data_IF_725432750434
#
_entry.id   IF_725432750434
#
_cell.length_a   1.000
_cell.length_b   1.000
_cell.length_c   1.000
_cell.angle_alpha   90.00
_cell.angle_beta   90.00
_cell.angle_gamma   90.00
#
_symmetry.space_group_name_H-M   'P 1'
#
loop_
_entity.id
_entity.type
_entity.pdbx_description
1 polymer ?
#
# COMPACT_ATOMS: atom_id res chain seq x y z
N UNK A 1 -10.90 13.70 2.67
CA UNK A 1 -10.60 12.56 3.12
C UNK A 1 -9.43 12.50 3.83
N UNK A 2 -9.08 12.51 5.11
CA UNK A 2 -8.38 12.47 5.78
C UNK A 2 -7.37 11.07 5.35
N UNK A 3 -5.78 11.66 5.62
CA UNK A 3 -4.86 11.09 5.40
C UNK A 3 -4.81 9.72 6.39
N UNK A 4 -4.99 9.34 7.78
CA UNK A 4 -5.37 8.49 8.37
C UNK A 4 -6.72 7.15 7.24
N UNK A 5 -7.87 7.88 7.16
CA UNK A 5 -8.61 7.69 6.52
C UNK A 5 -8.32 6.09 5.16
N UNK A 6 -7.38 7.48 4.53
CA UNK A 6 -7.15 6.82 3.20
C UNK A 6 -6.02 5.88 3.57
N UNK A 7 -5.44 5.25 4.64
CA UNK A 7 -4.61 4.91 5.14
C UNK A 7 -5.11 3.40 5.53
N UNK A 8 -6.45 4.09 6.37
CA UNK A 8 -7.33 2.38 6.78
C UNK A 8 -7.90 1.83 5.28
N UNK A 9 -8.69 2.57 4.62
CA UNK A 9 -9.32 1.71 3.58
C UNK A 9 -7.76 1.23 2.43
N UNK A 10 -6.91 1.92 2.00
CA UNK A 10 -6.16 1.50 0.74
C UNK A 10 -5.46 0.07 1.42
N UNK A 11 -4.56 -0.13 3.18
CA UNK A 11 -4.45 -0.67 3.79
C UNK A 11 -5.36 -1.87 3.96
N UNK A 12 -6.79 -2.10 4.18
CA UNK A 12 -7.30 -2.92 4.32
C UNK A 12 -7.74 -3.13 2.97
N UNK A 13 -7.64 -2.46 1.99
CA UNK A 13 -7.91 -3.15 0.47
C UNK A 13 -7.00 -4.10 -0.41
N UNK A 14 -5.77 -3.42 0.29
CA UNK A 14 -4.42 -4.53 0.14
C UNK A 14 -4.21 -5.94 0.60
N UNK A 15 -4.88 -5.93 1.90
CA UNK A 15 -4.59 -7.30 2.83
C UNK A 15 -5.35 -8.66 1.47
N UNK A 16 -5.62 -8.77 0.55
CA UNK A 16 -5.56 -9.32 -0.72
C UNK A 16 -4.92 -9.56 -1.13
N UNK A 17 -3.34 -9.15 -1.58
CA UNK A 17 -2.75 -9.28 -1.92
C UNK A 17 -1.91 -10.27 -1.20
N UNK A 18 -1.26 -11.89 -1.79
CA UNK A 18 -0.04 -12.67 -1.04
C UNK A 18 0.54 -12.45 -0.57
N UNK A 19 0.98 -12.00 0.43
CA UNK A 19 2.67 -11.62 1.41
C UNK A 19 1.87 -11.32 2.88
N UNK A 20 0.68 -11.07 3.47
CA UNK A 20 0.61 -10.73 5.18
C UNK A 20 0.40 -12.01 5.57
N UNK A 21 1.24 -11.81 7.32
CA UNK A 21 1.18 -12.56 8.11
C UNK A 21 0.61 -11.49 9.48
N UNK A 22 0.79 -9.97 9.37
CA UNK A 22 0.69 -9.61 10.56
C UNK A 22 -0.31 -8.43 10.52
N UNK A 23 -1.12 -8.25 9.58
CA UNK A 23 -1.63 -7.08 8.67
C UNK A 23 -3.08 -6.80 10.02
N UNK A 24 -3.62 -5.39 10.53
CA UNK A 24 -5.12 -5.57 10.58
C UNK A 24 -5.26 -5.57 11.70
N UNK A 25 -4.32 -5.90 12.93
CA UNK A 25 -4.53 -6.25 14.57
C UNK A 25 -3.99 -4.51 15.32
N UNK A 26 -5.72 -4.42 15.28
CA UNK A 26 -6.10 -3.25 16.09
C UNK A 26 -5.92 -3.08 17.81
N UNK A 27 -5.38 -3.18 18.57
CA UNK A 27 -5.47 -3.24 19.71
C UNK A 27 -5.24 -1.88 21.26
N UNK A 28 -5.86 -1.67 21.55
CA UNK A 28 -6.30 -0.70 22.82
C UNK A 28 -5.88 -1.14 23.78
N UNK A 29 -5.01 -0.64 24.85
CA UNK A 29 -4.30 -1.05 26.20
C UNK A 29 -5.60 -0.35 27.03
N UNK A 30 -6.07 -0.55 27.61
CA UNK A 30 -7.35 -0.04 28.82
C UNK A 30 -6.17 0.16 30.00
N UNK A 31 -5.25 -0.48 30.54
CA UNK A 31 -4.61 -0.64 31.35
C UNK A 31 -3.16 -1.58 31.10
N UNK A 32 -1.94 -0.61 31.22
CA UNK A 32 -0.88 -1.69 31.07
C UNK A 32 -0.02 -0.85 29.47
N UNK A 33 0.88 -1.45 29.31
CA UNK A 33 2.03 -0.61 27.98
C UNK A 33 1.50 -1.94 27.12
N UNK A 34 1.82 -1.26 25.65
CA UNK A 34 1.44 -1.32 24.40
C UNK A 34 -0.06 -1.23 24.14
N UNK A 35 0.07 -0.38 22.54
CA UNK A 35 -1.24 -0.01 21.81
C UNK A 35 -0.79 -0.63 20.60
N UNK A 36 -1.59 -0.98 19.59
CA UNK A 36 -1.21 -1.64 18.10
C UNK A 36 -2.52 -0.57 17.04
N UNK A 37 -1.91 -0.26 15.92
CA UNK A 37 -3.42 0.36 14.84
C UNK A 37 -2.88 -0.33 13.92
N UNK A 38 -3.74 -0.92 13.09
CA UNK A 38 -3.87 -1.02 11.79
C UNK A 38 -3.66 0.36 10.97
N UNK A 39 -2.24 0.50 10.80
CA UNK A 39 -1.94 1.68 9.83
C UNK A 39 -0.97 0.89 8.35
N UNK A 40 -1.47 -0.30 8.09
CA UNK A 40 -0.96 -1.03 6.65
C UNK A 40 0.39 -1.59 6.55
N UNK A 41 1.34 -2.10 7.80
CA UNK A 41 2.17 -2.37 8.07
C UNK A 41 1.60 -3.59 8.09
N UNK A 42 2.71 -4.31 7.31
CA UNK A 42 2.83 -5.83 7.15
C UNK A 42 4.26 -6.45 7.29
N UNK A 43 4.59 -7.70 7.59
CA UNK A 43 5.48 -8.37 8.28
C UNK A 43 5.82 -9.26 6.91
N UNK A 44 6.84 -9.72 6.14
CA UNK A 44 7.25 -10.31 5.37
C UNK A 44 8.24 -10.87 5.43
N UNK A 45 9.08 -12.18 5.02
CA UNK A 45 10.25 -12.47 5.49
C UNK A 45 10.97 -12.16 4.25
N UNK A 46 12.27 -11.95 4.02
CA UNK A 46 13.53 -12.21 2.86
C UNK A 46 13.78 -13.77 2.83
N UNK A 47 14.65 -13.82 1.78
CA UNK A 47 15.30 -15.29 1.54
C UNK A 47 16.31 -15.90 2.37
N UNK A 48 17.02 -14.59 3.46
CA UNK A 48 18.00 -14.93 4.25
C UNK A 48 17.56 -15.60 6.07
N UNK A 49 15.75 -15.10 5.84
CA UNK A 49 14.79 -15.40 6.95
C UNK A 49 14.33 -14.12 7.69
N UNK A 50 15.30 -13.12 7.35
CA UNK A 50 14.64 -12.24 8.29
C UNK A 50 13.15 -11.63 7.93
N UNK A 51 12.81 -10.99 9.08
CA UNK A 51 11.38 -10.58 9.09
C UNK A 51 11.24 -8.94 8.74
N UNK A 52 10.78 -8.51 7.64
CA UNK A 52 10.45 -6.81 7.35
C UNK A 52 9.54 -6.45 7.37
N UNK A 53 9.68 -5.02 8.01
CA UNK A 53 8.25 -4.37 7.68
C UNK A 53 8.20 -3.53 6.33
N UNK A 54 7.39 -3.74 5.89
CA UNK A 54 6.60 -3.07 5.01
C UNK A 54 4.95 -2.30 4.90
N UNK A 55 5.20 -0.61 4.35
CA UNK A 55 4.17 -0.29 4.39
C UNK A 55 3.28 -1.13 3.03
N UNK A 56 1.80 -2.01 3.38
CA UNK A 56 1.19 -2.11 2.36
C UNK A 56 0.19 -1.48 1.96
N UNK A 57 0.05 -0.94 0.82
CA UNK A 57 -1.17 0.05 0.78
C UNK A 57 -1.45 -0.13 -1.12
N UNK A 58 -2.36 0.51 -1.15
CA UNK A 58 -3.25 0.62 -2.85
C UNK A 58 -2.91 2.12 -3.45
N UNK A 59 -2.31 2.33 -4.43
CA UNK A 59 -2.35 3.71 -4.51
C UNK A 59 -3.93 4.16 -4.72
N UNK A 60 -4.79 3.41 -5.13
CA UNK A 60 -6.40 3.29 -5.28
C UNK A 60 -6.69 1.98 -5.20
N UNK A 61 -7.97 2.16 -4.57
CA UNK A 61 -9.04 0.93 -4.78
C UNK A 61 -10.28 1.21 -5.54
N UNK A 62 -9.73 2.38 -6.54
CA UNK A 62 -10.86 2.03 -7.36
C UNK A 62 -10.60 1.58 -8.61
N UNK A 63 -11.60 0.89 -9.27
CA UNK A 63 -10.96 0.23 -10.74
C UNK A 63 -12.03 0.25 -11.48
N UNK A 64 -12.05 0.53 -12.84
CA UNK A 64 -12.66 -0.16 -14.08
C UNK A 64 -13.24 -1.22 -14.37
N UNK A 65 -12.96 -1.91 -13.44
CA UNK A 65 -13.16 -3.77 -13.78
C UNK A 65 -14.04 -4.52 -13.34
N UNK A 66 -14.87 -5.22 -13.42
CA UNK A 66 -15.80 -6.04 -12.94
C UNK A 66 -15.19 -7.49 -12.13
N UNK A 67 -13.89 -7.54 -11.72
CA UNK A 67 -13.38 -9.00 -11.35
C UNK A 67 -14.36 -9.78 -10.52
N UNK A 68 -15.08 -10.98 -11.13
CA UNK A 68 -15.44 -11.37 -9.58
C UNK A 68 -15.41 -11.91 -8.77
N UNK A 69 -13.93 -12.45 -8.28
CA UNK A 69 -13.01 -12.64 -7.06
C UNK A 69 -12.69 -10.80 -6.48
N UNK A 70 -12.95 -9.75 -6.84
CA UNK A 70 -12.02 -9.07 -6.90
C UNK A 70 -12.77 -7.91 -5.71
N UNK A 71 -12.81 -8.12 -4.23
CA UNK A 71 -13.41 -6.56 -3.74
C UNK A 71 -13.60 -5.43 -4.28
N UNK A 72 -12.40 -5.15 -4.73
CA UNK A 72 -12.52 -3.48 -5.70
C UNK A 72 -13.33 -3.29 -6.86
N UNK A 73 -13.82 -4.75 -7.19
CA UNK A 73 -14.60 -4.87 -8.52
C UNK A 73 -15.66 -3.62 -8.51
N UNK A 74 -15.72 -2.75 -9.59
CA UNK A 74 -16.31 -1.78 -9.63
C UNK A 74 -18.29 -1.91 -9.28
N UNK A 75 -18.49 -3.05 -9.49
CA UNK A 75 -19.90 -3.39 -8.79
C UNK A 75 -20.03 -2.98 -7.02
N UNK A 76 -18.86 -3.07 -6.52
CA UNK A 76 -18.71 -3.69 -5.39
C UNK A 76 -19.02 -1.69 -4.83
N UNK A 77 -20.11 -2.05 -3.95
CA UNK A 77 -20.60 -0.34 -2.72
C UNK A 77 -19.80 -0.53 -1.57
N UNK A 78 -18.34 -0.10 -1.91
CA UNK A 78 -17.57 0.21 -0.80
C UNK A 78 -16.84 1.10 -0.80
N UNK A 79 -16.30 1.66 0.67
CA UNK A 79 -15.75 3.18 0.93
C UNK A 79 -14.26 3.10 -0.11
N UNK A 80 -14.05 3.74 -1.19
CA UNK A 80 -13.40 4.34 -1.97
C UNK A 80 -12.22 5.58 -1.86
N UNK A 81 -10.87 5.40 -1.97
CA UNK A 81 -10.17 5.81 -1.94
C UNK A 81 -9.07 6.54 -2.77
N UNK A 82 -7.86 7.29 -2.75
CA UNK A 82 -7.25 7.55 -3.73
C UNK A 82 -6.22 8.86 -2.85
N UNK A 83 -4.96 8.14 -3.33
CA UNK A 83 -3.89 8.64 -2.73
C UNK A 83 -3.23 9.79 -4.16
N UNK A 84 -2.23 10.68 -4.00
CA UNK A 84 -1.62 11.11 -5.23
C UNK A 84 -0.41 10.62 -5.17
N UNK A 85 0.44 10.48 -5.97
CA UNK A 85 1.72 10.22 -6.13
C UNK A 85 2.83 11.06 -4.75
N UNK A 86 2.38 11.99 -4.48
CA UNK A 86 2.78 12.51 -3.45
C UNK A 86 2.61 12.16 -2.07
N UNK A 87 1.88 12.36 -2.16
CA UNK A 87 0.79 12.05 -0.50
C UNK A 87 1.46 10.56 -0.23
N UNK A 88 1.54 9.97 -1.10
CA UNK A 88 2.24 8.37 -1.20
C UNK A 88 3.75 8.28 -0.70
N UNK A 89 4.49 9.13 -1.22
CA UNK A 89 5.88 8.95 -1.04
C UNK A 89 6.31 10.09 0.27
N UNK A 90 5.60 10.82 0.47
CA UNK A 90 5.92 11.53 1.63
C UNK A 90 5.23 10.69 2.97
N UNK A 91 4.29 10.00 2.60
CA UNK A 91 3.52 8.91 3.77
C UNK A 91 5.13 8.02 3.99
N UNK A 92 5.22 7.25 3.00
CA UNK A 92 6.53 6.36 2.47
C UNK A 92 7.70 6.28 3.41
N UNK A 93 8.05 7.98 3.11
CA UNK A 93 9.30 8.77 3.55
C UNK A 93 9.29 8.99 5.05
N UNK A 94 7.81 9.15 5.27
CA UNK A 94 7.48 9.52 7.01
C UNK A 94 7.40 8.36 7.89
N UNK A 95 6.99 7.18 7.33
CA UNK A 95 7.29 6.16 8.06
C UNK A 95 8.65 4.94 7.82
N UNK A 96 9.52 5.62 7.44
CA UNK A 96 11.02 4.89 6.55
C UNK A 96 11.81 5.87 7.80
N UNK A 97 11.77 7.10 7.67
CA UNK A 97 12.58 7.81 8.73
C UNK A 97 12.15 7.99 10.21
N UNK A 98 10.85 7.09 10.58
CA UNK A 98 10.86 6.62 12.36
C UNK A 98 10.83 5.38 12.65
N UNK A 99 11.29 4.63 11.53
CA UNK A 99 11.79 2.53 11.40
C UNK A 99 10.28 2.25 12.01
N UNK A 100 9.63 2.80 11.03
CA UNK A 100 8.27 2.28 11.50
C UNK A 100 8.27 1.12 9.51
N UNK A 101 8.94 1.62 8.87
CA UNK A 101 8.73 0.10 7.58
C UNK A 101 10.44 0.36 7.24
N UNK A 102 10.89 -0.43 6.61
CA UNK A 102 12.31 -1.59 5.97
C UNK A 102 11.61 -1.15 4.24
N UNK A 103 10.17 -1.27 4.10
CA UNK A 103 10.19 -1.02 2.42
C UNK A 103 8.63 -1.04 2.49
N UNK A 104 8.33 -0.62 0.76
CA UNK A 104 7.10 -0.35 0.51
C UNK A 104 6.61 -1.43 -0.65
N UNK A 105 5.65 -2.19 -0.06
CA UNK A 105 4.63 -3.03 -1.05
C UNK A 105 3.76 -2.30 -1.71
N UNK A 106 3.55 -1.82 -3.07
CA UNK A 106 2.85 -1.16 -3.38
C UNK A 106 2.02 -1.96 -5.26
N UNK A 107 0.37 -1.68 -4.75
CA UNK A 107 0.02 -1.89 -5.70
C UNK A 107 -1.35 -1.16 -6.16
N UNK A 108 -2.22 -1.04 -7.27
CA UNK A 108 -3.39 0.01 -7.23
C UNK A 108 -4.89 -0.63 -7.81
N UNK A 109 -5.61 -0.22 -7.72
CA UNK A 109 -6.80 -0.43 -8.54
C UNK A 109 -6.63 0.25 -9.80
N UNK A 110 -7.53 -0.23 -10.92
CA UNK A 110 -6.99 0.12 -12.52
C UNK A 110 -8.28 1.79 -12.66
N UNK A 111 -6.99 2.61 -12.75
CA UNK A 111 -8.05 3.64 -13.18
C UNK A 111 -7.71 4.23 -14.48
N UNK A 112 -8.54 4.67 -15.34
CA UNK A 112 -8.74 5.19 -16.72
C UNK A 112 -8.43 3.95 -17.81
N UNK A 113 -7.49 3.65 -17.69
CA UNK A 113 -6.54 2.49 -18.26
C UNK A 113 -5.53 1.78 -17.46
N UNK A 114 -5.18 0.38 -18.13
CA UNK A 114 -3.82 -0.14 -17.16
C UNK A 114 -2.37 0.70 -17.19
N UNK A 115 -2.23 1.21 -18.25
CA UNK A 115 -0.75 1.80 -18.78
C UNK A 115 -0.67 3.45 -17.91
N UNK A 116 -2.09 3.75 -17.90
CA UNK A 116 -2.17 5.41 -16.86
C UNK A 116 -2.14 4.86 -15.55
N UNK A 117 -2.32 4.13 -14.87
CA UNK A 117 -2.52 3.27 -13.48
C UNK A 117 -0.82 2.97 -13.29
N UNK A 118 -0.20 2.13 -14.15
CA UNK A 118 1.26 2.17 -13.99
C UNK A 118 1.83 3.20 -14.10
N UNK A 119 2.17 4.29 -14.85
CA UNK A 119 2.91 5.32 -15.17
C UNK A 119 2.52 5.80 -13.41
N UNK A 120 1.49 6.08 -12.67
CA UNK A 120 1.62 6.88 -11.99
C UNK A 120 2.32 5.76 -10.82
N UNK A 121 2.07 4.60 -10.52
CA UNK A 121 3.00 3.50 -9.84
C UNK A 121 4.27 3.92 -10.21
N UNK A 122 4.84 4.07 -11.17
CA UNK A 122 6.34 4.52 -11.82
C UNK A 122 6.51 5.84 -11.19
N UNK A 123 5.87 6.70 -11.28
CA UNK A 123 6.07 8.02 -11.01
C UNK A 123 6.68 7.96 -9.80
N UNK A 124 6.02 7.07 -8.18
CA UNK A 124 6.04 6.91 -7.29
C UNK A 124 7.49 6.56 -6.57
N UNK A 125 7.43 5.14 -7.97
CA UNK A 125 8.91 4.30 -6.89
C UNK A 125 10.03 5.34 -8.03
N UNK A 126 10.17 5.68 -9.14
CA UNK A 126 10.94 6.86 -9.56
C UNK A 126 11.58 7.70 -8.68
N UNK A 127 10.59 8.28 -8.03
CA UNK A 127 10.52 9.77 -7.22
C UNK A 127 11.22 9.36 -5.91
N UNK A 128 11.22 7.82 -4.90
CA UNK A 128 11.47 7.60 -3.98
C UNK A 128 12.89 7.15 -4.49
N UNK A 129 13.11 6.75 -5.34
CA UNK A 129 14.44 6.36 -5.74
C UNK A 129 15.36 7.65 -6.64
N UNK A 130 15.55 8.37 -7.30
CA UNK A 130 16.02 9.46 -7.49
C UNK A 130 16.11 10.75 -7.10
N UNK A 131 14.91 11.08 -6.12
CA UNK A 131 14.56 12.31 -6.10
C UNK A 131 14.80 12.37 -4.27
N UNK A 132 13.84 10.89 -3.75
CA UNK A 132 14.15 11.66 -2.25
C UNK A 132 15.34 10.27 -1.53
N UNK A 133 15.52 9.48 -2.06
CA UNK A 133 16.92 8.88 -2.20
C UNK A 133 16.36 7.68 -1.23
N UNK A 134 15.60 7.33 -1.22
CA UNK A 134 14.87 6.21 -0.65
C UNK A 134 15.47 4.45 -1.13
N UNK A 135 16.50 4.31 0.05
CA UNK A 135 17.16 2.79 -0.20
C UNK A 135 16.49 1.47 0.56
N UNK A 136 15.31 2.02 0.99
CA UNK A 136 14.49 0.85 1.33
C UNK A 136 13.55 -0.19 0.42
N UNK A 137 13.19 -1.33 0.56
CA UNK A 137 12.96 -2.16 -0.56
C UNK A 137 11.13 -1.72 -0.95
N UNK A 138 11.35 -2.10 -2.65
CA UNK A 138 10.26 -2.01 -3.11
C UNK A 138 9.52 -2.74 -3.61
N UNK A 139 8.24 -3.04 -3.31
CA UNK A 139 7.79 -4.19 -4.38
C UNK A 139 6.88 -3.51 -4.84
N UNK A 140 6.81 -3.68 -6.24
CA UNK A 140 5.83 -2.94 -7.06
C UNK A 140 4.92 -3.89 -8.06
N UNK A 141 3.83 -3.80 -8.00
CA UNK A 141 3.05 -4.77 -8.85
C UNK A 141 2.54 -4.14 -10.14
N UNK A 142 3.05 -4.84 -11.28
CA UNK A 142 2.63 -4.41 -12.10
C UNK A 142 1.09 -4.60 -12.25
N UNK A 143 0.34 -3.46 -12.97
CA UNK A 143 -0.54 -3.66 -13.44
C UNK A 143 -1.22 -4.60 -14.73
N UNK A 144 -2.07 -5.64 -14.13
CA UNK A 144 -2.36 -6.46 -15.90
C UNK A 144 -2.92 -5.63 -16.94
N UNK A 145 -1.97 -5.86 -17.91
CA UNK A 145 -2.95 -5.39 -19.40
C UNK A 145 -1.90 -4.13 -19.66
N UNK A 146 -1.11 -3.81 -19.04
CA UNK A 146 -0.08 -2.66 -18.84
C UNK A 146 0.93 -3.14 -20.25
N UNK A 147 1.42 -1.74 -20.85
CA UNK A 147 2.36 -1.97 -21.76
C UNK A 147 3.69 -2.13 -21.84
N UNK A 148 4.43 -3.65 -21.97
CA UNK A 148 5.66 -3.54 -21.46
C UNK A 148 7.25 -2.78 -21.50
#
# INVERSE_FOLDING_TARGET
>A
MELQEKIQILSGAAKYDVSCASCGVSRFAAQGLGSTVSAGICHSWSDDGRCVSLLKVLLTNYCIYDCAYCVNRRSNDVPRAAFTPEELIDLTIQFYKRNYIEGLFLSSGVVQSPDHTMERLICVAQTLRERRHYHGYIHLKVIPGSSA
#
